data_IF_498501436277
#
_entry.id   IF_498501436277
#
_cell.length_a   1.000
_cell.length_b   1.000
_cell.length_c   1.000
_cell.angle_alpha   90.00
_cell.angle_beta   90.00
_cell.angle_gamma   90.00
#
_symmetry.space_group_name_H-M   'P 1'
#
loop_
_entity.id
_entity.type
_entity.pdbx_description
1 polymer ?
#
# COMPACT_ATOMS: atom_id res chain seq x y z
N UNK A 1 -2.87 10.16 52.63
CA UNK A 1 -3.85 10.34 51.76
C UNK A 1 -2.96 10.23 50.27
N UNK A 2 -3.00 9.10 49.54
CA UNK A 2 -2.35 8.07 48.73
C UNK A 2 -3.48 8.01 47.55
N UNK A 3 -2.59 8.23 46.16
CA UNK A 3 -3.01 8.11 44.62
C UNK A 3 -2.85 8.68 44.27
N UNK A 4 -1.23 8.36 43.29
CA UNK A 4 -0.62 8.82 42.44
C UNK A 4 -0.87 7.54 41.66
N UNK A 5 -1.83 8.19 40.40
CA UNK A 5 -1.80 6.92 39.33
C UNK A 5 -0.80 6.79 38.49
N UNK A 6 -0.30 5.80 38.49
CA UNK A 6 0.91 5.86 37.53
C UNK A 6 -0.34 4.80 35.89
N UNK A 7 0.03 5.95 34.86
CA UNK A 7 -0.39 5.67 33.79
C UNK A 7 0.38 4.46 33.35
N UNK A 8 -0.41 3.10 32.87
CA UNK A 8 0.84 2.33 31.84
C UNK A 8 1.18 2.77 30.80
N UNK A 9 2.90 3.16 30.72
CA UNK A 9 3.55 3.20 29.70
C UNK A 9 3.23 2.12 28.75
N UNK A 10 2.54 1.92 27.65
CA UNK A 10 2.36 0.70 27.00
C UNK A 10 3.58 1.90 25.82
N UNK A 11 4.54 1.10 25.41
CA UNK A 11 5.40 1.16 24.89
C UNK A 11 5.32 -0.09 24.60
N UNK A 12 4.90 -0.55 23.75
CA UNK A 12 4.84 -1.94 23.38
C UNK A 12 6.56 -2.24 22.74
N UNK A 13 6.43 -3.36 23.42
CA UNK A 13 7.52 -4.45 23.15
C UNK A 13 8.25 -4.16 21.52
N UNK A 14 9.50 -3.70 21.45
CA UNK A 14 9.95 -3.36 19.79
C UNK A 14 9.69 -4.94 19.07
N UNK A 15 8.94 -4.44 18.02
CA UNK A 15 8.92 -5.61 17.06
C UNK A 15 10.08 -6.26 16.55
N UNK A 16 10.39 -7.53 16.63
CA UNK A 16 12.23 -7.99 16.36
C UNK A 16 12.83 -7.48 15.21
N UNK A 17 13.51 -6.50 15.33
CA UNK A 17 14.35 -6.31 14.54
C UNK A 17 14.43 -6.89 13.11
N UNK A 18 14.47 -7.90 12.82
CA UNK A 18 14.16 -9.04 11.62
C UNK A 18 12.94 -8.61 11.45
N UNK A 19 11.30 -8.47 12.14
CA UNK A 19 10.60 -8.45 11.31
C UNK A 19 9.97 -6.96 10.91
N UNK A 20 10.90 -6.34 10.71
CA UNK A 20 10.88 -4.96 10.63
C UNK A 20 11.81 -4.32 9.28
N UNK A 21 12.79 -5.15 9.03
CA UNK A 21 13.52 -4.89 8.05
C UNK A 21 12.61 -5.91 6.85
N UNK A 22 11.97 -7.35 7.50
CA UNK A 22 11.81 -7.69 6.32
C UNK A 22 10.90 -7.45 5.59
N UNK A 23 9.56 -6.32 6.15
CA UNK A 23 8.94 -5.67 5.79
C UNK A 23 9.25 -4.52 5.28
N UNK A 24 10.10 -4.07 4.97
CA UNK A 24 10.70 -3.19 4.04
C UNK A 24 11.15 -3.77 2.56
N UNK A 25 11.79 -4.64 3.09
CA UNK A 25 12.27 -5.70 1.93
C UNK A 25 10.63 -5.70 1.14
N UNK A 26 9.85 -6.33 1.85
CA UNK A 26 8.67 -6.65 1.04
C UNK A 26 8.17 -5.26 0.70
N UNK A 27 7.91 -4.18 1.24
CA UNK A 27 7.58 -3.13 0.60
C UNK A 27 8.49 -2.61 -0.74
N UNK A 28 9.33 -2.84 -0.47
CA UNK A 28 10.58 -2.61 -1.14
C UNK A 28 10.61 -3.29 -2.59
N UNK A 29 10.26 -4.54 -2.16
CA UNK A 29 9.79 -5.27 -3.49
C UNK A 29 8.72 -5.55 -4.59
N UNK A 30 7.40 -5.01 -3.45
CA UNK A 30 6.00 -4.52 -4.30
C UNK A 30 6.28 -3.27 -5.16
N UNK A 31 7.03 -2.26 -4.57
CA UNK A 31 7.40 -0.62 -4.81
C UNK A 31 7.58 -1.06 -6.34
N UNK A 32 8.93 -1.60 -6.44
CA UNK A 32 9.82 -2.30 -7.66
C UNK A 32 9.07 -2.93 -8.88
N UNK A 33 8.02 -3.83 -8.28
CA UNK A 33 7.19 -4.57 -9.05
C UNK A 33 6.18 -4.42 -9.54
N UNK A 34 5.21 -2.76 -9.14
CA UNK A 34 4.53 -2.07 -9.59
C UNK A 34 4.79 -0.75 -10.12
N UNK A 35 5.99 -0.03 -10.44
CA UNK A 35 6.85 1.00 -10.17
C UNK A 35 6.39 1.08 -11.74
N UNK A 36 5.97 0.87 -13.08
CA UNK A 36 5.61 0.71 -14.55
C UNK A 36 4.05 0.46 -14.73
N UNK A 37 3.27 0.29 -13.45
CA UNK A 37 1.63 0.07 -13.77
C UNK A 37 0.66 0.72 -14.72
N UNK A 38 1.36 1.82 -14.84
CA UNK A 38 0.83 2.86 -16.03
C UNK A 38 0.94 2.36 -17.07
N UNK A 39 2.46 1.82 -17.69
CA UNK A 39 2.88 1.46 -18.67
C UNK A 39 1.86 0.23 -18.87
N UNK A 40 1.61 -0.71 -18.28
CA UNK A 40 1.00 -1.74 -18.13
C UNK A 40 0.03 -2.35 -18.03
N UNK A 41 -1.26 -1.17 -17.70
CA UNK A 41 -2.33 -0.97 -17.11
C UNK A 41 -3.32 -1.94 -17.92
N UNK A 42 -2.81 -2.07 -19.09
CA UNK A 42 -3.51 -2.80 -20.78
C UNK A 42 -3.62 -4.53 -20.39
N UNK A 43 -2.69 -4.91 -19.66
CA UNK A 43 -2.85 -6.22 -19.54
C UNK A 43 -3.37 -6.80 -18.15
N UNK A 44 -3.45 -5.19 -17.53
CA UNK A 44 -4.19 -6.24 -15.93
C UNK A 44 -5.57 -5.79 -16.13
N UNK A 45 -6.74 -6.56 -15.49
CA UNK A 45 -7.71 -6.88 -15.77
C UNK A 45 -8.42 -5.39 -14.37
N UNK A 46 -9.15 -5.29 -14.52
CA UNK A 46 -9.89 -4.04 -13.32
C UNK A 46 -9.80 -4.70 -11.73
N UNK A 47 -10.01 -6.29 -11.38
CA UNK A 47 -9.29 -6.97 -10.77
C UNK A 47 -8.50 -7.29 -9.87
N UNK A 48 -7.24 -7.72 -11.19
CA UNK A 48 -5.95 -7.22 -10.98
C UNK A 48 -5.32 -5.89 -10.00
N UNK A 49 -5.69 -4.70 -10.69
CA UNK A 49 -5.70 -3.63 -10.67
C UNK A 49 -6.28 -3.11 -8.98
N UNK A 50 -7.14 -3.73 -8.53
CA UNK A 50 -7.80 -3.33 -7.30
C UNK A 50 -7.25 -4.88 -6.13
N UNK A 51 -6.29 -5.47 -6.50
CA UNK A 51 -5.92 -6.67 -5.71
C UNK A 51 -4.98 -5.59 -5.34
N UNK A 52 -3.95 -5.17 -6.46
CA UNK A 52 -2.69 -4.43 -6.16
C UNK A 52 -3.34 -3.14 -5.41
N UNK A 53 -4.10 -2.85 -5.28
CA UNK A 53 -4.53 -1.35 -4.54
C UNK A 53 -4.54 -1.69 -3.16
N UNK A 54 -5.57 -3.36 -3.01
CA UNK A 54 -5.73 -3.44 -2.01
C UNK A 54 -4.31 -4.10 -0.70
N UNK A 55 -3.20 -4.30 -1.52
CA UNK A 55 -2.34 -4.87 -1.00
C UNK A 55 -1.30 -3.38 -0.35
N UNK A 56 -1.09 -2.78 -1.55
CA UNK A 56 -0.70 -1.80 -1.20
C UNK A 56 -0.96 -0.50 0.41
N UNK A 57 -2.66 -0.51 0.17
CA UNK A 57 -3.45 -0.43 1.56
C UNK A 57 -2.73 -1.19 3.21
N UNK A 58 -2.50 -2.99 2.96
CA UNK A 58 -2.14 -3.69 3.56
C UNK A 58 -0.57 -3.07 3.84
N UNK A 59 -0.06 -3.13 3.54
CA UNK A 59 1.56 -2.96 3.35
C UNK A 59 1.89 -1.79 4.11
N UNK A 60 0.94 -0.54 3.64
CA UNK A 60 1.08 0.76 4.95
C UNK A 60 0.60 0.51 6.10
N UNK A 61 -0.54 0.06 5.84
CA UNK A 61 -1.06 -0.21 7.33
C UNK A 61 -0.16 -0.60 8.49
N UNK A 62 0.53 -2.03 7.58
CA UNK A 62 1.33 -2.88 8.69
C UNK A 62 2.62 -1.93 8.78
N UNK A 63 3.05 -1.26 7.72
CA UNK A 63 3.89 -0.30 7.99
C UNK A 63 4.15 0.83 8.98
N UNK A 64 2.72 1.71 9.01
CA UNK A 64 2.62 2.28 9.71
C UNK A 64 2.14 1.85 11.38
N UNK A 65 1.89 0.91 11.59
CA UNK A 65 1.06 -0.26 12.65
C UNK A 65 3.15 -0.36 13.76
N UNK A 66 3.93 -0.32 12.73
CA UNK A 66 5.65 -1.11 13.32
C UNK A 66 6.07 0.15 13.19
N UNK A 67 5.45 1.42 13.21
CA UNK A 67 6.47 2.66 13.12
C UNK A 67 7.48 2.86 12.12
N UNK A 68 6.98 2.51 11.04
CA UNK A 68 7.98 2.75 9.53
C UNK A 68 7.04 3.25 8.91
N UNK A 69 6.10 4.34 9.01
CA UNK A 69 5.28 4.99 8.17
C UNK A 69 6.45 5.63 7.35
N UNK A 70 7.81 6.40 7.62
CA UNK A 70 8.37 6.71 6.79
C UNK A 70 8.77 6.34 5.26
N UNK A 71 8.44 5.24 5.14
CA UNK A 71 8.28 4.54 3.55
C UNK A 71 6.61 4.59 3.14
N UNK A 72 5.76 5.40 3.87
CA UNK A 72 4.56 5.07 3.57
C UNK A 72 4.86 6.15 2.25
N UNK A 73 5.25 7.30 1.59
CA UNK A 73 5.39 8.10 0.80
C UNK A 73 5.98 7.26 -0.73
N UNK A 74 6.70 6.06 -1.04
CA UNK A 74 6.59 5.42 -1.77
C UNK A 74 5.36 4.43 -1.59
N UNK A 75 4.73 3.96 -1.01
CA UNK A 75 3.22 3.19 -1.12
C UNK A 75 2.13 4.32 -1.71
N UNK A 76 2.29 5.60 -1.36
CA UNK A 76 1.17 6.61 -1.52
C UNK A 76 1.30 7.05 -2.59
N UNK A 77 2.61 7.08 -3.30
CA UNK A 77 3.16 7.47 -4.69
C UNK A 77 2.80 6.35 -5.83
N UNK A 78 2.80 5.42 -5.16
CA UNK A 78 2.47 3.87 -6.13
C UNK A 78 0.76 3.93 -5.65
N UNK A 79 -0.05 3.80 -4.86
CA UNK A 79 -1.30 4.09 -4.42
C UNK A 79 -2.17 4.91 -6.05
N UNK A 80 -1.24 6.01 -5.63
CA UNK A 80 -1.74 6.96 -6.50
C UNK A 80 -1.64 6.76 -8.37
N UNK A 81 -0.22 6.30 -8.67
CA UNK A 81 -0.24 5.23 -10.01
C UNK A 81 -1.24 4.34 -9.98
N UNK A 82 -2.18 3.60 -9.31
CA UNK A 82 -2.65 2.72 -9.62
C UNK A 82 -4.18 3.11 -9.74
N UNK A 83 -4.32 4.05 -9.02
CA UNK A 83 -5.72 4.85 -9.34
C UNK A 83 -6.01 5.50 -10.72
N UNK A 84 -4.62 5.83 -10.92
CA UNK A 84 -4.55 6.33 -12.67
C UNK A 84 -4.61 5.12 -13.17
N UNK A 85 -4.16 3.93 -13.14
CA UNK A 85 -4.29 3.32 -14.32
C UNK A 85 -5.66 2.35 -14.14
N UNK A 86 -6.05 2.28 -13.13
CA UNK A 86 -7.58 1.83 -13.04
C UNK A 86 -8.77 3.43 -13.52
N UNK A 87 -8.31 4.16 -13.70
CA UNK A 87 -9.11 5.24 -14.48
C UNK A 87 -8.74 5.43 -15.70
N UNK A 88 -7.65 5.20 -16.07
CA UNK A 88 -7.24 4.86 -17.62
C UNK A 88 -8.16 3.21 -18.23
N UNK A 89 -8.01 2.06 -17.43
CA UNK A 89 -8.60 0.93 -17.85
C UNK A 89 -10.14 1.25 -17.44
N UNK A 90 -10.88 1.72 -16.95
CA UNK A 90 -12.22 2.02 -16.84
C UNK A 90 -12.58 2.82 -18.34
N UNK A 91 -11.63 3.94 -19.05
CA UNK A 91 -12.39 4.89 -19.99
C UNK A 91 -12.43 4.00 -21.35
N UNK A 92 -11.20 2.90 -21.22
CA UNK A 92 -10.97 2.25 -22.27
C UNK A 92 -12.25 1.26 -22.29
N UNK A 93 -12.61 0.58 -20.94
CA UNK A 93 -13.94 -0.75 -20.93
C UNK A 93 -15.36 0.61 -21.59
N UNK A 94 -15.26 1.64 -21.33
CA UNK A 94 -16.18 2.32 -21.26
C UNK A 94 -16.24 2.78 -23.02
N UNK A 95 -15.06 3.18 -23.83
CA UNK A 95 -15.03 3.38 -25.19
C UNK A 95 -15.25 1.83 -25.94
N UNK A 96 -15.02 0.61 -25.73
CA UNK A 96 -15.22 -0.65 -26.08
C UNK A 96 -16.51 -1.11 -26.04
N UNK A 97 -17.17 -0.58 -25.18
CA UNK A 97 -18.94 -0.83 -24.93
C UNK A 97 -20.01 0.25 -25.85
N UNK A 98 -19.35 1.47 -26.41
CA UNK A 98 -19.69 2.46 -27.07
C UNK A 98 -20.31 1.76 -28.75
N UNK A 99 -21.58 2.74 -29.61
CA UNK A 99 -22.15 1.82 -29.75
C UNK A 99 -22.30 1.28 -30.90
N UNK A 100 -22.95 0.04 -30.55
CA UNK A 100 -22.89 -0.76 -32.12
C UNK A 100 -24.00 -0.52 -32.62
#
# INVERSE_FOLDING_TARGET
MDRTTSRPARCATGSPKGDRLALLEEIAAFVREHADILARYHIHTMADLNRIEQECWRLHDEACSRGACGTAGELAELEYLIGRAKEMKAKRMEGERGPG
#
